data_IF_537847289973
#
_entry.id   IF_537847289973
#
_cell.length_a   1.000
_cell.length_b   1.000
_cell.length_c   1.000
_cell.angle_alpha   90.00
_cell.angle_beta   90.00
_cell.angle_gamma   90.00
#
_symmetry.space_group_name_H-M   'P 1'
#
loop_
_entity.id
_entity.type
_entity.pdbx_description
1 polymer ?
#
# COMPACT_ATOMS: atom_id res chain seq x y z
N UNK A 1 -1.60 6.16 -13.24
CA UNK A 1 -2.21 6.23 -11.87
C UNK A 1 -2.00 4.93 -11.29
N UNK A 2 -2.08 5.23 -10.27
CA UNK A 2 -2.31 3.52 -9.16
C UNK A 2 -3.55 4.18 -8.36
N UNK A 3 -4.05 3.09 -7.99
CA UNK A 3 -5.37 3.32 -7.33
C UNK A 3 -5.56 2.18 -6.51
N UNK A 4 -5.39 2.44 -4.98
CA UNK A 4 -5.58 1.55 -4.19
C UNK A 4 -7.47 1.61 -3.95
N UNK A 5 -8.01 0.10 -3.85
CA UNK A 5 -9.45 0.10 -3.25
C UNK A 5 -9.56 -0.82 -2.49
N UNK A 6 -10.02 -0.01 -1.05
CA UNK A 6 -10.18 -0.79 0.77
C UNK A 6 -11.57 -0.97 0.70
N UNK A 7 -12.32 -1.52 0.16
CA UNK A 7 -13.35 -1.80 0.22
C UNK A 7 -14.04 -2.79 1.55
N UNK A 8 -13.44 -2.25 2.79
CA UNK A 8 -14.27 -3.07 4.00
C UNK A 8 -15.63 -3.22 4.63
N UNK A 9 -16.27 -2.96 3.02
CA UNK A 9 -17.97 -3.46 3.49
C UNK A 9 -18.44 -2.72 4.79
N UNK A 10 -17.42 -1.63 5.58
CA UNK A 10 -18.45 -0.87 6.19
C UNK A 10 -18.64 0.58 6.02
N UNK A 11 -19.83 0.87 6.59
CA UNK A 11 -20.45 1.99 6.31
C UNK A 11 -20.47 3.31 7.16
N UNK A 12 -18.87 3.44 7.69
CA UNK A 12 -18.18 3.94 8.33
C UNK A 12 -18.30 4.27 10.37
N UNK A 13 -19.17 3.55 10.55
CA UNK A 13 -19.58 3.08 11.93
C UNK A 13 -18.91 2.05 12.46
N UNK A 14 -18.48 1.75 13.32
CA UNK A 14 -17.56 0.51 14.45
C UNK A 14 -18.66 -0.45 14.19
N UNK A 15 -18.81 -1.36 13.54
CA UNK A 15 -20.16 -2.56 13.67
C UNK A 15 -20.02 -3.18 14.56
N UNK A 16 -21.14 -2.77 15.75
CA UNK A 16 -22.06 -3.92 16.95
C UNK A 16 -20.74 -5.01 17.21
N UNK A 17 -19.84 -5.74 17.76
CA UNK A 17 -19.32 -6.93 17.96
C UNK A 17 -19.68 -8.22 18.15
N UNK A 18 -21.88 -7.43 17.80
CA UNK A 18 -22.75 -8.74 17.90
C UNK A 18 -23.42 -8.35 16.33
N UNK A 19 -23.15 -7.63 15.46
CA UNK A 19 -23.46 -7.13 13.89
C UNK A 19 -22.91 -8.40 12.93
N UNK A 20 -23.36 -8.59 12.26
CA UNK A 20 -22.67 -9.28 11.23
C UNK A 20 -21.35 -8.71 10.29
N UNK A 21 -20.65 -9.49 10.40
CA UNK A 21 -19.30 -9.11 9.60
C UNK A 21 -19.59 -8.44 8.03
N UNK A 22 -19.34 -6.95 7.94
CA UNK A 22 -19.83 -6.12 6.33
C UNK A 22 -18.84 -7.25 5.21
N UNK A 23 -20.00 -7.15 4.49
CA UNK A 23 -19.42 -8.28 3.27
C UNK A 23 -18.52 -7.07 2.92
N UNK A 24 -17.12 -8.04 2.37
CA UNK A 24 -15.88 -6.70 1.75
C UNK A 24 -16.39 -7.11 0.45
N UNK A 25 -16.21 -5.71 -0.41
CA UNK A 25 -15.95 -5.43 -1.66
C UNK A 25 -14.70 -5.50 -2.38
N UNK A 26 -14.13 -4.84 -3.18
CA UNK A 26 -12.90 -4.86 -3.98
C UNK A 26 -12.08 -4.76 -2.82
N UNK A 27 -10.73 -5.75 -2.82
CA UNK A 27 -9.66 -5.04 -2.22
C UNK A 27 -8.77 -5.65 -3.09
N UNK A 28 -8.20 -4.27 -4.09
CA UNK A 28 -8.10 -4.62 -4.97
C UNK A 28 -6.37 -3.06 -5.57
N UNK A 29 -5.38 -3.31 -6.60
CA UNK A 29 -4.31 -2.23 -6.42
C UNK A 29 -5.16 -2.49 -8.21
N UNK A 30 -5.22 -1.45 -8.55
CA UNK A 30 -5.19 -0.62 -10.12
C UNK A 30 -4.33 0.33 -10.42
N UNK A 31 -3.66 -0.08 -11.91
CA UNK A 31 -3.77 0.36 -12.89
C UNK A 31 -4.03 1.28 -13.64
N UNK A 32 -4.05 2.83 -13.65
CA UNK A 32 -5.09 3.70 -14.56
C UNK A 32 -3.83 3.88 -16.01
N UNK A 33 -4.07 3.91 -17.18
CA UNK A 33 -2.98 4.72 -18.47
C UNK A 33 -3.57 6.01 -18.63
N UNK A 34 -2.54 6.84 -18.41
CA UNK A 34 -2.53 8.26 -18.82
C UNK A 34 -2.16 8.62 -20.11
N UNK A 35 -2.89 9.58 -20.50
CA UNK A 35 -2.49 10.56 -21.88
C UNK A 35 -1.10 11.43 -21.40
N UNK A 36 -0.44 12.28 -21.88
CA UNK A 36 0.06 13.16 -22.08
C UNK A 36 -0.66 14.47 -20.95
N UNK A 37 -1.47 14.56 -20.87
CA UNK A 37 -2.26 15.60 -20.28
C UNK A 37 -2.29 15.21 -18.81
N UNK A 38 -2.60 14.17 -18.87
CA UNK A 38 -2.33 13.51 -17.25
C UNK A 38 -3.92 12.90 -16.82
N UNK A 39 -4.82 12.76 -18.11
CA UNK A 39 -6.19 11.98 -18.39
C UNK A 39 -6.09 10.73 -18.04
N UNK A 40 -6.94 10.04 -17.48
CA UNK A 40 -7.36 8.48 -17.84
C UNK A 40 -7.42 7.76 -19.54
N UNK A 41 -6.52 7.31 -20.10
CA UNK A 41 -6.97 6.91 -21.70
C UNK A 41 -7.61 5.65 -21.77
N UNK A 42 -7.83 4.67 -20.99
CA UNK A 42 -8.34 3.41 -20.79
C UNK A 42 -8.68 2.59 -19.69
N UNK A 43 -9.48 1.43 -19.58
CA UNK A 43 -9.38 0.77 -18.94
C UNK A 43 -8.46 0.46 -17.86
N UNK A 44 -9.28 0.17 -16.43
CA UNK A 44 -7.76 -0.18 -15.98
C UNK A 44 -7.33 -1.39 -15.61
N UNK A 45 -6.01 -1.96 -15.20
CA UNK A 45 -5.11 -3.22 -14.67
C UNK A 45 -5.40 -3.47 -13.82
N UNK A 46 -6.09 -4.32 -13.15
CA UNK A 46 -5.27 -4.85 -12.02
C UNK A 46 -3.89 -5.65 -11.35
N UNK A 47 -3.42 -5.11 -10.81
CA UNK A 47 -2.40 -5.14 -10.14
C UNK A 47 -1.91 -6.19 -9.19
N UNK A 48 -2.95 -6.12 -8.19
CA UNK A 48 -3.07 -6.95 -7.10
C UNK A 48 -4.32 -7.09 -6.69
N UNK A 49 -4.84 -8.66 -6.85
CA UNK A 49 -6.43 -9.10 -5.92
C UNK A 49 -5.52 -10.02 -4.35
N UNK A 50 -6.03 -9.01 -3.54
CA UNK A 50 -5.95 -9.71 -2.19
C UNK A 50 -7.28 -10.16 -1.64
N UNK A 51 -8.23 -10.78 -2.72
CA UNK A 51 -9.18 -11.84 -2.35
C UNK A 51 -10.17 -11.02 -1.24
N UNK A 52 -10.48 -11.94 -0.28
CA UNK A 52 -10.95 -11.62 1.01
C UNK A 52 -9.72 -11.42 2.15
N UNK A 53 -8.68 -10.54 1.56
CA UNK A 53 -7.77 -10.24 2.91
C UNK A 53 -8.13 -9.14 2.98
N UNK A 54 -7.33 -7.97 3.39
CA UNK A 54 -7.38 -6.57 3.80
C UNK A 54 -6.75 -6.05 2.70
N UNK A 55 -6.96 -5.17 2.17
CA UNK A 55 -6.00 -4.37 0.88
C UNK A 55 -5.26 -3.73 1.39
N UNK A 56 -4.94 -3.34 0.48
CA UNK A 56 -3.68 -1.95 0.76
C UNK A 56 -3.89 -0.59 1.53
N UNK A 57 -3.19 0.17 1.70
CA UNK A 57 -4.07 1.83 2.32
C UNK A 57 -3.18 2.52 1.56
N UNK A 58 -2.08 2.76 2.21
CA UNK A 58 -1.07 4.21 1.21
C UNK A 58 -0.04 3.14 0.51
N UNK A 59 0.29 3.95 -0.28
CA UNK A 59 1.41 3.78 -0.84
C UNK A 59 2.08 5.02 -1.93
N UNK A 60 3.44 3.86 -1.98
CA UNK A 60 4.28 5.22 -2.94
C UNK A 60 5.22 4.43 -4.08
N UNK A 61 6.18 5.09 -4.96
CA UNK A 61 6.73 4.44 -6.48
C UNK A 61 7.93 5.13 -5.86
N UNK A 62 9.10 4.19 -6.85
CA UNK A 62 10.42 4.29 -6.85
C UNK A 62 10.47 4.67 -8.03
N UNK A 63 12.03 5.13 -8.67
CA UNK A 63 12.47 5.74 -9.38
C UNK A 63 12.50 4.79 -10.42
N UNK A 64 12.18 3.59 -10.25
CA UNK A 64 12.13 2.57 -11.47
C UNK A 64 10.76 2.40 -11.68
N UNK A 65 9.58 2.84 -11.34
CA UNK A 65 8.08 2.69 -10.89
C UNK A 65 7.80 1.55 -9.92
N UNK A 66 8.57 0.65 -9.32
CA UNK A 66 8.22 0.12 -8.43
C UNK A 66 7.11 0.56 -7.67
N UNK A 67 6.26 -0.55 -7.39
CA UNK A 67 4.86 0.58 -6.50
C UNK A 67 5.19 -0.10 -4.90
N UNK A 68 5.49 0.31 -3.59
CA UNK A 68 5.46 -0.14 -2.66
C UNK A 68 3.61 0.09 -1.79
N UNK A 69 3.29 -0.81 -1.11
CA UNK A 69 2.41 -1.42 -0.91
C UNK A 69 2.07 -1.92 0.30
N UNK A 70 1.17 -0.85 1.39
CA UNK A 70 0.90 -1.00 2.62
C UNK A 70 0.15 -2.30 3.21
N UNK A 71 0.46 -3.78 2.96
CA UNK A 71 -0.06 -5.00 2.95
C UNK A 71 -0.87 -4.41 4.79
N UNK A 72 -2.57 -4.59 4.56
CA UNK A 72 -2.44 -4.61 5.95
C UNK A 72 -3.25 -5.79 6.35
N UNK A 73 -2.74 -6.72 5.55
CA UNK A 73 -3.53 -8.47 6.05
C UNK A 73 -3.22 -9.18 7.33
N UNK A 74 -3.52 -9.42 8.23
CA UNK A 74 -2.90 -9.95 9.37
C UNK A 74 -2.96 -11.59 9.30
N UNK A 75 -2.94 -12.10 8.17
CA UNK A 75 -2.24 -13.13 7.58
C UNK A 75 -0.29 -13.03 7.47
N UNK A 76 -0.03 -11.68 6.89
CA UNK A 76 1.18 -11.30 6.45
C UNK A 76 1.38 -9.78 6.37
N UNK A 77 1.66 -8.77 7.53
CA UNK A 77 1.63 -7.64 7.30
C UNK A 77 2.37 -7.26 7.17
N UNK A 78 2.69 -6.11 6.16
CA UNK A 78 3.97 -5.45 5.61
C UNK A 78 3.44 -4.25 4.47
N UNK A 79 4.84 -4.47 3.81
CA UNK A 79 5.28 -3.85 2.25
C UNK A 79 5.56 -4.58 1.39
N UNK A 80 4.63 -4.72 0.79
CA UNK A 80 4.85 -5.18 -0.78
C UNK A 80 5.19 -4.56 -1.77
N UNK A 81 6.26 -4.72 -2.31
CA UNK A 81 6.75 -4.29 -3.75
C UNK A 81 6.84 -4.92 -4.57
N UNK A 82 6.00 -4.63 -5.42
CA UNK A 82 5.70 -4.94 -7.07
C UNK A 82 6.42 -4.43 -8.47
N UNK A 83 6.90 -4.73 -9.60
CA UNK A 83 6.92 -3.84 -10.80
C UNK A 83 5.82 -3.31 -11.16
N UNK A 84 6.16 -2.45 -12.35
CA UNK A 84 4.72 -1.80 -12.86
C UNK A 84 3.89 -2.87 -13.61
N UNK A 85 4.19 -4.26 -13.50
CA UNK A 85 3.47 -5.39 -14.13
C UNK A 85 2.63 -6.36 -12.91
N UNK A 86 2.87 -5.65 -12.05
CA UNK A 86 2.26 -6.63 -10.89
C UNK A 86 2.78 -7.60 -10.22
N UNK A 87 4.39 -8.20 -10.51
CA UNK A 87 5.33 -8.99 -10.70
C UNK A 87 5.66 -8.42 -8.71
N UNK A 88 5.77 -9.40 -7.87
CA UNK A 88 6.34 -9.35 -6.70
C UNK A 88 7.69 -9.56 -6.42
N UNK A 89 8.40 -8.57 -6.33
CA UNK A 89 10.13 -8.40 -6.12
C UNK A 89 10.53 -8.31 -4.89
N UNK A 90 10.14 -7.85 -3.85
CA UNK A 90 10.05 -7.94 -2.25
C UNK A 90 8.93 -7.76 -1.81
N UNK A 91 9.44 -7.88 -0.59
CA UNK A 91 8.10 -7.93 0.77
C UNK A 91 9.05 -7.68 2.54
N UNK A 92 8.15 -6.75 3.10
CA UNK A 92 9.27 -6.28 4.18
C UNK A 92 8.12 -6.33 5.48
N UNK A 93 8.84 -7.90 6.09
CA UNK A 93 7.28 -7.70 7.15
C UNK A 93 7.46 -6.69 7.89
N UNK A 94 6.60 -6.61 8.89
CA UNK A 94 6.21 -5.09 9.61
C UNK A 94 5.70 -5.59 11.00
N UNK A 95 5.40 -7.03 10.96
CA UNK A 95 4.62 -7.68 12.22
C UNK A 95 4.56 -9.31 12.04
N UNK A 96 4.13 -9.95 13.33
CA UNK A 96 3.78 -11.04 13.08
C UNK A 96 2.52 -11.94 12.25
N UNK A 97 2.90 -12.88 11.95
CA UNK A 97 2.11 -13.60 10.96
C UNK A 97 0.81 -14.20 11.17
N UNK A 98 -0.27 -14.64 10.48
CA UNK A 98 -1.52 -15.39 11.55
C UNK A 98 -1.99 -14.64 12.24
N UNK A 99 -2.16 -13.57 12.52
CA UNK A 99 -2.47 -13.25 13.78
C UNK A 99 -4.19 -13.14 13.48
N UNK A 100 -4.74 -12.96 14.55
CA UNK A 100 -6.37 -13.10 15.10
C UNK A 100 -6.52 -12.00 16.21
N UNK A 101 -8.04 -11.96 16.38
CA UNK A 101 -8.55 -10.91 17.74
C UNK A 101 -8.71 -9.80 16.79
N UNK A 102 -9.46 -8.98 17.81
CA UNK A 102 -9.50 -7.22 17.40
C UNK A 102 -8.62 -6.19 17.00
N UNK A 103 -9.04 -5.56 16.82
CA UNK A 103 -7.84 -4.04 16.67
C UNK A 103 -6.93 -3.84 17.48
N UNK A 104 -6.96 -4.21 18.68
CA UNK A 104 -6.13 -3.66 20.41
C UNK A 104 -5.08 -5.24 19.54
N UNK A 105 -5.47 -6.07 19.32
CA UNK A 105 -4.54 -7.31 19.44
C UNK A 105 -3.63 -7.46 17.95
N UNK A 106 -4.02 -6.20 17.36
CA UNK A 106 -3.38 -6.48 16.05
C UNK A 106 -1.70 -5.63 16.08
N UNK A 107 -0.61 -6.24 15.97
CA UNK A 107 0.27 -5.51 15.64
C UNK A 107 1.24 -5.30 13.96
N UNK A 108 2.57 -4.56 14.01
CA UNK A 108 2.85 -4.00 12.64
C UNK A 108 2.19 -3.92 11.43
N UNK A 109 0.88 -3.03 11.70
CA UNK A 109 -0.11 -3.36 10.62
C UNK A 109 0.46 -1.53 9.94
N UNK A 110 0.71 -1.90 8.48
CA UNK A 110 1.36 -0.68 8.15
C UNK A 110 0.23 0.30 7.78
N UNK A 111 -0.08 1.63 7.66
CA UNK A 111 -1.14 2.59 7.04
C UNK A 111 -0.70 3.48 5.92
N UNK A 112 0.68 4.08 5.94
CA UNK A 112 1.14 4.89 4.56
C UNK A 112 2.57 4.70 4.91
N UNK A 113 2.74 4.95 3.62
CA UNK A 113 4.42 4.88 3.40
C UNK A 113 5.01 5.86 2.18
N UNK A 114 6.18 6.48 2.67
CA UNK A 114 6.39 7.30 1.51
C UNK A 114 8.02 7.61 1.54
N UNK A 115 8.60 7.91 0.36
CA UNK A 115 10.34 8.10 -0.17
C UNK A 115 10.33 9.60 1.18
N UNK A 116 11.65 9.67 1.65
CA UNK A 116 12.78 10.77 2.21
C UNK A 116 12.87 11.83 0.62
N UNK A 117 13.69 12.99 1.13
CA UNK A 117 13.87 13.55 -0.26
C UNK A 117 15.34 14.17 0.22
N UNK A 118 16.06 14.34 -0.84
CA UNK A 118 17.57 14.47 -0.45
C UNK A 118 18.46 13.94 -0.22
N UNK A 119 19.05 13.57 1.27
CA UNK A 119 20.26 12.89 1.43
C UNK A 119 19.17 10.93 1.98
N UNK A 120 18.25 11.64 2.26
CA UNK A 120 17.11 10.38 2.71
C UNK A 120 16.13 9.67 1.56
N UNK A 121 16.40 9.80 0.13
CA UNK A 121 16.21 9.60 -0.31
C UNK A 121 16.04 7.93 -1.19
N UNK A 122 16.89 7.19 0.13
CA UNK A 122 16.76 5.80 -0.33
C UNK A 122 16.22 5.24 1.07
N UNK A 123 15.49 6.29 1.86
CA UNK A 123 14.82 6.27 3.09
C UNK A 123 13.33 5.98 2.65
N UNK A 124 12.45 5.51 3.55
CA UNK A 124 11.29 4.79 3.69
C UNK A 124 10.68 5.58 4.69
N UNK A 125 9.65 6.13 4.84
CA UNK A 125 8.53 6.30 5.94
C UNK A 125 7.71 5.80 6.20
N UNK A 126 7.38 5.08 6.76
CA UNK A 126 6.64 4.20 6.94
C UNK A 126 5.53 4.33 8.65
N UNK A 127 4.34 4.71 8.56
CA UNK A 127 3.84 4.67 9.68
C UNK A 127 3.04 2.94 9.79
N UNK A 128 3.27 2.86 11.43
CA UNK A 128 2.78 1.10 11.40
C UNK A 128 2.16 1.56 12.93
N UNK A 129 0.96 0.40 13.07
CA UNK A 129 -0.01 1.09 14.47
C UNK A 129 0.33 2.36 14.77
N UNK A 130 0.78 2.76 16.12
CA UNK A 130 1.23 4.30 16.81
C UNK A 130 2.66 5.15 16.53
N UNK A 131 3.42 4.49 15.64
CA UNK A 131 4.59 4.67 14.99
C UNK A 131 5.10 4.95 14.01
N UNK A 132 5.89 5.88 13.64
CA UNK A 132 6.67 6.24 12.35
C UNK A 132 8.20 5.83 12.51
N UNK A 133 8.13 4.56 11.20
CA UNK A 133 9.76 3.89 11.18
C UNK A 133 10.34 4.25 9.75
N UNK A 134 11.82 4.22 10.02
CA UNK A 134 12.31 4.55 8.90
C UNK A 134 13.21 3.62 8.46
N UNK A 135 13.13 3.39 7.06
CA UNK A 135 13.67 2.04 6.61
C UNK A 135 14.62 2.30 5.30
N UNK A 136 15.91 2.00 5.37
CA UNK A 136 17.27 2.45 4.61
C UNK A 136 16.88 1.51 3.48
N UNK A 137 16.12 1.58 2.32
CA UNK A 137 16.55 0.62 0.85
C UNK A 137 17.54 1.39 -0.16
N UNK A 138 17.57 -0.09 -1.44
CA UNK A 138 18.20 0.44 -2.12
C UNK A 138 18.03 0.75 -3.26
N UNK A 139 16.94 1.36 -3.72
CA UNK A 139 16.19 2.13 -4.79
C UNK A 139 15.87 3.84 -4.24
N UNK A 140 15.71 4.67 -4.90
CA UNK A 140 15.68 6.43 -4.62
C UNK A 140 14.03 6.33 -5.05
N UNK A 141 13.24 7.11 -4.07
CA UNK A 141 12.02 7.58 -4.15
C UNK A 141 11.86 8.22 -5.86
N UNK A 142 10.47 8.26 -6.35
CA UNK A 142 10.30 9.02 -7.18
C UNK A 142 9.58 10.16 -6.42
N UNK A 143 10.24 11.39 -6.67
CA UNK A 143 9.66 12.67 -6.40
C UNK A 143 9.96 13.79 -7.43
N UNK A 144 8.94 14.45 -8.18
CA UNK A 144 8.47 15.23 -9.35
C UNK A 144 9.39 16.41 -9.28
N UNK A 145 9.43 16.93 -8.05
CA UNK A 145 9.70 18.37 -8.02
C UNK A 145 11.23 18.79 -8.01
N UNK A 146 11.82 17.24 -7.47
CA UNK A 146 13.36 17.04 -6.79
C UNK A 146 14.08 16.90 -8.06
N UNK A 147 13.78 16.29 -8.88
CA UNK A 147 14.62 16.27 -10.49
C UNK A 147 14.71 17.04 -11.52
N UNK A 148 16.06 17.04 -11.12
CA UNK A 148 16.64 18.07 -12.45
C UNK A 148 16.38 17.79 -13.72
N UNK A 149 15.90 18.53 -14.48
CA UNK A 149 15.63 18.14 -16.11
C UNK A 149 16.51 17.92 -16.86
N UNK A 150 16.36 16.17 -17.27
CA UNK A 150 17.48 15.82 -17.76
C UNK A 150 18.56 17.20 -19.17
#
# INVERSE_FOLDING_TARGET
MYVGDHNNGSEGATPSPHDPAPIKGAMKVYAFPLNEKGLISGPPRTLVDFGQQAGCDGMTVDAQGNLYLTCRSLKKPGLLVINPQGKELAFLPTGPKNQSGEFEDWKGIPSNVEFGIGDDKNTLYVTIDKSLYRVRVKTEGFHHIYRSKP
#
